data_IF_740314783208
#
_entry.id   IF_740314783208
#
_cell.length_a   1.000
_cell.length_b   1.000
_cell.length_c   1.000
_cell.angle_alpha   90.00
_cell.angle_beta   90.00
_cell.angle_gamma   90.00
#
_symmetry.space_group_name_H-M   'P 1'
#
loop_
_entity.id
_entity.type
_entity.pdbx_description
1 polymer ?
#
# COMPACT_ATOMS: atom_id res chain seq x y z
N UNK A 1 11.71 -41.77 12.89
CA UNK A 1 10.38 -40.92 13.06
C UNK A 1 11.20 -39.93 13.85
N UNK A 2 11.54 -39.20 13.26
CA UNK A 2 11.96 -37.39 14.04
C UNK A 2 12.18 -36.13 12.54
N UNK A 3 10.81 -35.02 12.63
CA UNK A 3 11.14 -33.87 12.35
C UNK A 3 10.59 -33.49 11.13
N UNK A 4 9.70 -33.03 10.97
CA UNK A 4 9.24 -31.99 9.78
C UNK A 4 8.99 -30.71 10.59
N UNK A 5 9.36 -30.44 11.40
CA UNK A 5 8.74 -28.91 11.99
C UNK A 5 9.85 -27.84 11.88
N UNK A 6 10.57 -27.60 11.03
CA UNK A 6 11.75 -26.72 10.78
C UNK A 6 11.53 -25.57 9.81
N UNK A 7 11.04 -25.70 8.76
CA UNK A 7 10.53 -24.87 7.37
C UNK A 7 9.97 -23.81 7.47
N UNK A 8 8.68 -24.28 8.14
CA UNK A 8 7.58 -22.99 8.21
C UNK A 8 7.72 -22.26 9.31
N UNK A 9 8.44 -22.43 10.41
CA UNK A 9 8.95 -21.36 11.28
C UNK A 9 10.32 -20.26 10.43
N UNK A 10 10.78 -20.77 10.24
CA UNK A 10 11.99 -20.04 9.42
C UNK A 10 11.44 -18.73 8.39
N UNK A 11 10.22 -19.36 7.75
CA UNK A 11 9.70 -18.41 6.75
C UNK A 11 9.47 -17.23 7.34
N UNK A 12 8.03 -17.86 8.14
CA UNK A 12 7.04 -16.58 8.95
C UNK A 12 8.09 -15.36 9.81
N UNK A 13 9.57 -15.98 10.08
CA UNK A 13 10.20 -15.46 10.67
C UNK A 13 11.24 -14.13 9.57
N UNK A 14 11.36 -14.63 8.43
CA UNK A 14 12.34 -14.07 7.50
C UNK A 14 11.09 -12.80 6.76
N UNK A 15 9.72 -13.21 7.06
CA UNK A 15 8.36 -12.52 6.35
C UNK A 15 8.14 -11.33 7.39
N UNK A 16 8.09 -11.52 8.54
CA UNK A 16 8.14 -10.44 9.86
C UNK A 16 9.00 -9.54 9.78
N UNK A 17 10.47 -9.84 9.70
CA UNK A 17 11.55 -9.02 9.39
C UNK A 17 11.62 -7.99 8.45
N UNK A 18 11.28 -8.34 7.43
CA UNK A 18 11.25 -8.26 5.69
C UNK A 18 10.02 -6.83 6.05
N UNK A 19 9.35 -7.05 6.42
CA UNK A 19 7.90 -6.45 6.91
C UNK A 19 8.30 -5.49 8.17
N UNK A 20 8.97 -5.56 8.89
CA UNK A 20 9.55 -4.59 9.98
C UNK A 20 10.93 -3.37 9.66
N UNK A 21 11.12 -4.03 8.74
CA UNK A 21 12.54 -3.01 8.18
C UNK A 21 11.91 -2.13 7.28
N UNK A 22 10.74 -2.47 6.37
CA UNK A 22 10.05 -1.55 5.61
C UNK A 22 9.06 -0.84 5.85
N UNK A 23 8.52 -1.08 7.34
CA UNK A 23 7.97 -0.18 8.30
C UNK A 23 9.18 0.76 8.94
N UNK A 24 9.72 0.80 9.02
CA UNK A 24 10.38 1.50 9.80
C UNK A 24 10.83 2.07 8.62
N UNK A 25 11.81 2.11 7.93
CA UNK A 25 12.10 2.93 6.17
C UNK A 25 11.22 3.59 5.88
N UNK A 26 9.55 3.72 5.99
CA UNK A 26 8.52 4.04 5.91
C UNK A 26 8.22 5.76 6.89
N UNK A 27 8.50 5.12 8.64
CA UNK A 27 8.39 5.89 8.90
C UNK A 27 9.71 7.11 8.95
N UNK A 28 11.39 6.70 8.71
CA UNK A 28 12.26 7.44 8.24
C UNK A 28 12.09 8.34 6.93
N UNK A 29 10.97 8.04 5.96
CA UNK A 29 10.47 8.99 4.88
C UNK A 29 9.53 10.11 5.26
N UNK A 30 8.45 9.34 5.86
CA UNK A 30 7.58 10.25 5.83
C UNK A 30 7.11 11.14 7.21
N UNK A 31 7.99 10.49 8.60
CA UNK A 31 8.34 11.96 9.14
C UNK A 31 9.37 12.47 9.18
N UNK A 32 10.05 12.43 7.91
CA UNK A 32 11.08 13.56 7.85
C UNK A 32 10.85 14.86 7.86
N UNK A 33 11.53 15.82 9.40
CA UNK A 33 10.83 17.08 9.32
C UNK A 33 11.06 18.00 7.98
N UNK A 34 11.58 17.68 6.93
CA UNK A 34 11.31 18.37 5.81
C UNK A 34 10.00 18.27 4.94
N UNK A 35 9.16 17.46 5.28
CA UNK A 35 8.15 16.49 5.05
C UNK A 35 8.32 16.50 3.32
N UNK A 36 9.07 15.76 2.70
CA UNK A 36 9.40 15.76 1.43
C UNK A 36 8.11 14.88 1.00
N UNK A 37 8.19 13.40 1.46
CA UNK A 37 6.78 12.88 1.08
C UNK A 37 5.96 12.65 1.95
N UNK A 38 4.81 12.65 0.47
CA UNK A 38 3.26 12.71 1.42
C UNK A 38 3.34 11.11 1.34
N UNK A 39 1.94 10.61 1.86
CA UNK A 39 1.85 9.14 2.08
C UNK A 39 1.81 8.06 0.82
N UNK A 40 1.28 8.99 -0.46
CA UNK A 40 1.90 7.68 -1.84
C UNK A 40 2.72 7.54 -1.88
N UNK A 41 3.63 8.45 -1.67
CA UNK A 41 4.92 8.32 -2.51
C UNK A 41 5.47 7.58 -1.34
N UNK A 42 5.43 7.99 0.27
CA UNK A 42 6.19 6.58 0.86
C UNK A 42 5.71 5.79 0.99
N UNK A 43 4.60 5.17 0.66
CA UNK A 43 4.20 3.70 0.58
C UNK A 43 4.44 3.01 -0.68
N UNK A 44 4.87 4.01 -1.67
CA UNK A 44 5.46 3.64 -3.01
C UNK A 44 6.38 3.45 -3.38
N UNK A 45 7.66 4.15 -2.59
CA UNK A 45 8.83 4.34 -2.70
C UNK A 45 9.63 2.88 -1.91
N UNK A 46 8.77 2.57 -0.31
CA UNK A 46 9.18 2.11 0.76
C UNK A 46 9.20 0.47 0.14
N UNK A 47 7.82 0.15 -0.93
CA UNK A 47 6.94 -1.06 -1.31
C UNK A 47 8.26 -1.23 -2.75
N UNK A 48 8.37 -0.32 -3.27
CA UNK A 48 9.40 -0.37 -4.73
C UNK A 48 10.91 -0.88 -3.80
N UNK A 49 11.75 -0.65 -2.97
CA UNK A 49 13.10 -0.44 -1.93
C UNK A 49 12.82 -2.40 -1.52
N UNK A 50 11.60 -2.37 -1.24
CA UNK A 50 11.16 -4.18 -0.78
C UNK A 50 11.04 -5.17 -1.65
N UNK A 51 10.61 -4.55 -2.59
CA UNK A 51 10.60 -5.37 -3.95
C UNK A 51 11.58 -5.31 -5.13
N UNK A 52 12.97 -4.99 -4.25
CA UNK A 52 13.93 -4.48 -5.30
C UNK A 52 13.84 -3.86 -6.60
N UNK A 53 12.90 -3.39 -7.07
CA UNK A 53 12.60 -2.60 -7.93
C UNK A 53 13.30 -1.65 -8.93
N UNK A 54 13.87 -1.14 -9.88
CA UNK A 54 14.73 -0.23 -10.48
C UNK A 54 14.15 1.04 -9.26
N UNK A 55 14.78 2.12 -9.80
CA UNK A 55 14.71 3.56 -9.30
C UNK A 55 13.49 3.61 -8.08
N UNK A 56 13.75 3.13 -7.22
CA UNK A 56 12.98 2.93 -6.08
C UNK A 56 12.93 4.18 -5.51
N UNK A 57 13.91 5.08 -5.29
CA UNK A 57 13.45 6.37 -4.68
C UNK A 57 13.19 7.52 -5.54
N UNK A 58 12.40 7.16 -7.30
CA UNK A 58 11.71 8.16 -7.79
C UNK A 58 10.51 7.76 -7.31
N UNK A 59 9.83 8.34 -6.54
CA UNK A 59 8.74 8.90 -6.46
C UNK A 59 7.55 9.50 -7.32
N UNK A 60 8.01 10.05 -8.35
CA UNK A 60 7.09 10.82 -9.44
C UNK A 60 5.44 10.41 -9.31
N UNK A 61 5.44 9.28 -10.04
CA UNK A 61 4.10 8.57 -10.12
C UNK A 61 2.99 8.62 -8.93
N UNK A 62 3.64 8.75 -7.66
CA UNK A 62 2.74 8.72 -6.75
C UNK A 62 2.32 10.39 -6.35
N UNK A 63 3.07 11.08 -6.90
CA UNK A 63 2.98 12.58 -6.33
C UNK A 63 1.86 13.36 -5.89
N UNK A 64 1.03 12.99 -7.14
CA UNK A 64 -0.12 13.73 -7.35
C UNK A 64 -1.34 12.57 -6.56
N UNK A 65 -1.06 11.59 -5.79
CA UNK A 65 -2.09 10.73 -4.70
C UNK A 65 -2.07 10.96 -3.45
N UNK A 66 -1.29 11.73 -3.15
CA UNK A 66 -1.24 12.55 -1.89
C UNK A 66 -2.49 13.53 -1.51
N UNK A 67 -3.58 12.97 -0.22
CA UNK A 67 -4.37 12.97 0.28
C UNK A 67 -5.73 12.84 -0.57
N UNK A 68 -5.60 11.63 -1.16
CA UNK A 68 -6.80 10.78 -1.61
C UNK A 68 -6.75 11.67 -2.97
N UNK A 69 -5.81 11.64 -3.34
CA UNK A 69 -5.78 12.07 -5.31
C UNK A 69 -5.89 13.75 -4.90
N UNK A 70 -5.00 14.63 -5.81
CA UNK A 70 -4.66 15.77 -5.20
C UNK A 70 -5.45 16.40 -4.06
N UNK A 71 -5.46 15.90 -3.20
CA UNK A 71 -6.07 16.47 -1.59
C UNK A 71 -7.72 16.95 -1.67
N UNK A 72 -8.37 15.83 -3.09
CA UNK A 72 -10.23 15.63 -2.91
C UNK A 72 -10.50 14.75 -2.16
N UNK A 73 -9.07 13.95 -1.23
CA UNK A 73 -10.56 13.48 0.04
C UNK A 73 -10.74 11.59 -0.60
N UNK A 74 -9.90 11.50 -1.31
CA UNK A 74 -10.65 9.59 -2.27
C UNK A 74 -9.94 9.47 -1.36
N UNK A 75 -9.61 7.89 -2.53
CA UNK A 75 -8.99 6.86 -1.75
C UNK A 75 -7.62 7.12 -0.99
N UNK A 76 -7.41 6.56 0.06
CA UNK A 76 -6.11 7.15 0.75
C UNK A 76 -4.57 6.92 -0.03
N UNK A 77 -3.68 7.95 0.10
CA UNK A 77 -2.28 8.05 -0.54
C UNK A 77 -2.02 6.66 -0.20
N UNK A 78 -1.59 5.94 1.06
CA UNK A 78 -1.18 5.16 1.26
C UNK A 78 -1.61 3.46 0.47
N UNK A 79 -2.80 3.61 0.33
CA UNK A 79 -3.72 2.32 -0.52
C UNK A 79 -2.94 2.40 -2.32
N UNK A 80 -3.30 3.99 -2.62
CA UNK A 80 -2.85 3.94 -4.00
C UNK A 80 -1.43 4.19 -4.78
N UNK A 81 -0.45 4.55 -3.54
CA UNK A 81 0.98 4.60 -3.62
C UNK A 81 1.23 2.88 -3.44
N UNK A 82 0.65 2.01 -2.66
CA UNK A 82 1.50 0.87 -2.58
C UNK A 82 0.73 -0.17 -3.90
N UNK A 83 -0.62 0.20 -4.79
CA UNK A 83 -1.10 -0.44 -5.25
C UNK A 83 -0.32 0.23 -7.01
N UNK A 84 -0.09 1.10 -7.19
CA UNK A 84 1.13 1.40 -7.79
C UNK A 84 2.76 0.57 -7.81
N UNK A 85 2.74 0.16 -6.51
CA UNK A 85 4.33 -0.47 -6.53
C UNK A 85 3.70 -2.21 -6.82
N UNK A 86 2.67 -2.15 -6.28
CA UNK A 86 2.41 -3.98 -6.86
C UNK A 86 2.15 -4.03 -7.91
N UNK A 87 1.64 -3.16 -8.69
CA UNK A 87 1.39 -3.55 -10.26
C UNK A 87 2.76 -3.33 -11.26
N UNK A 88 4.09 -2.59 -10.96
CA UNK A 88 5.39 -2.64 -11.11
C UNK A 88 5.58 -4.32 -10.80
N UNK A 89 5.66 -4.43 -9.64
CA UNK A 89 5.84 -6.06 -8.79
C UNK A 89 5.55 -7.24 -10.22
N UNK A 90 4.20 -6.93 -10.20
CA UNK A 90 3.64 -7.95 -10.98
C UNK A 90 3.94 -7.82 -12.84
N UNK A 91 4.30 -6.37 -13.21
CA UNK A 91 4.25 -6.80 -14.78
C UNK A 91 6.20 -7.59 -14.78
N UNK A 92 6.85 -6.98 -13.45
CA UNK A 92 8.15 -8.05 -13.60
C UNK A 92 8.40 -9.11 -13.11
N UNK A 93 7.35 -9.62 -12.40
CA UNK A 93 7.34 -11.31 -12.55
C UNK A 93 6.49 -12.15 -13.32
N UNK A 94 5.55 -11.31 -14.24
CA UNK A 94 4.27 -12.05 -15.23
C UNK A 94 4.80 -11.10 -16.12
N UNK A 95 5.10 -12.32 -17.62
CA UNK A 95 5.00 -12.08 -18.61
C UNK A 95 3.69 -12.01 -19.61
N UNK A 96 2.84 -12.45 -18.94
CA UNK A 96 1.66 -12.12 -19.57
C UNK A 96 1.06 -10.48 -18.71
N UNK A 97 0.78 -9.49 -19.97
CA UNK A 97 0.09 -8.19 -19.13
C UNK A 97 -1.08 -8.75 -18.73
N UNK A 98 -1.65 -9.80 -18.94
CA UNK A 98 -2.89 -10.07 -18.55
C UNK A 98 -3.34 -11.02 -17.25
N UNK A 99 -2.29 -11.36 -17.01
CA UNK A 99 -2.05 -11.94 -15.82
C UNK A 99 -1.62 -11.53 -14.75
N UNK A 100 -0.64 -9.90 -14.99
CA UNK A 100 0.04 -9.18 -14.44
C UNK A 100 -0.81 -8.93 -13.98
N UNK A 101 -1.95 -8.10 -14.56
CA UNK A 101 -2.81 -7.44 -13.99
C UNK A 101 -4.42 -7.72 -13.33
N UNK A 102 -3.93 -9.21 -13.48
CA UNK A 102 -4.65 -9.95 -12.97
C UNK A 102 -4.62 -9.62 -11.27
N UNK A 103 -2.94 -10.41 -11.16
CA UNK A 103 -2.51 -10.49 -9.92
C UNK A 103 -2.58 -9.11 -9.11
N UNK A 104 -1.96 -8.15 -9.90
CA UNK A 104 -2.07 -6.76 -9.25
C UNK A 104 -3.37 -6.97 -8.61
N UNK A 105 -4.54 -6.53 -9.32
CA UNK A 105 -5.77 -6.34 -8.79
C UNK A 105 -5.96 -7.55 -7.24
N UNK A 106 -5.94 -8.47 -7.55
CA UNK A 106 -5.76 -9.41 -6.65
C UNK A 106 -5.40 -8.97 -5.02
N UNK A 107 -3.90 -8.87 -5.37
CA UNK A 107 -3.09 -8.19 -4.27
C UNK A 107 -3.92 -6.95 -3.74
N UNK A 108 -3.97 -5.84 -4.69
CA UNK A 108 -4.61 -4.55 -4.02
C UNK A 108 -6.47 -4.47 -3.38
N UNK A 109 -7.11 -5.61 -4.24
CA UNK A 109 -8.38 -5.98 -3.54
C UNK A 109 -8.31 -6.37 -2.21
N UNK A 110 -7.02 -7.45 -1.75
CA UNK A 110 -7.30 -8.10 -0.65
C UNK A 110 -6.27 -6.63 0.71
N UNK A 111 -5.15 -6.14 0.10
CA UNK A 111 -5.43 -4.74 0.94
C UNK A 111 -6.16 -3.87 1.04
N UNK A 112 -7.13 -3.45 0.44
CA UNK A 112 -8.17 -2.53 0.44
C UNK A 112 -9.31 -3.17 0.97
N UNK A 113 -9.57 -4.59 1.38
CA UNK A 113 -10.54 -5.10 1.99
C UNK A 113 -9.93 -5.16 3.54
N UNK A 114 -8.54 -5.41 4.07
CA UNK A 114 -7.86 -5.39 5.01
C UNK A 114 -7.84 -4.32 5.62
N UNK A 115 -7.55 -2.92 5.01
CA UNK A 115 -7.65 -1.27 4.96
C UNK A 115 -9.17 -1.37 5.85
N UNK A 116 -10.36 -1.48 4.61
CA UNK A 116 -11.38 -1.05 5.56
C UNK A 116 -11.92 -1.44 6.31
N UNK A 117 -11.20 -2.95 6.23
CA UNK A 117 -11.80 -3.90 7.85
C UNK A 117 -10.68 -3.18 9.23
N UNK A 118 -9.64 -2.54 8.98
CA UNK A 118 -9.23 -1.39 10.07
C UNK A 118 -9.75 -0.64 10.68
N UNK A 119 -9.65 0.18 9.43
CA UNK A 119 -9.82 1.83 9.51
C UNK A 119 -11.36 2.02 9.15
N UNK A 120 -12.33 1.22 9.00
CA UNK A 120 -13.94 1.40 8.27
C UNK A 120 -14.07 2.02 7.23
N UNK A 121 -12.90 2.53 6.89
CA UNK A 121 -12.71 3.16 5.36
C UNK A 121 -11.93 3.42 4.62
N UNK A 122 -11.61 3.37 3.44
CA UNK A 122 -10.43 3.75 2.75
C UNK A 122 -10.66 5.29 2.16
N UNK A 123 -11.51 6.11 2.15
CA UNK A 123 -11.73 7.79 1.88
C UNK A 123 -11.00 9.01 2.92
N UNK A 124 -9.73 8.96 2.33
CA UNK A 124 -9.12 9.73 3.11
C UNK A 124 -9.48 11.45 3.61
N UNK A 125 -10.84 11.53 3.38
CA UNK A 125 -11.56 12.53 4.07
C UNK A 125 -11.74 12.49 5.49
N UNK A 126 -12.54 11.03 5.57
CA UNK A 126 -13.12 10.36 6.70
C UNK A 126 -12.34 9.39 7.71
N UNK A 127 -10.80 9.03 7.10
CA UNK A 127 -9.45 9.12 8.08
C UNK A 127 -9.22 10.01 8.83
N UNK A 128 -9.01 11.26 8.06
CA UNK A 128 -8.17 12.12 8.78
C UNK A 128 -9.40 13.52 9.20
N UNK A 129 -10.64 13.42 8.75
CA UNK A 129 -11.71 14.31 9.58
C UNK A 129 -11.67 15.66 9.19
N UNK A 130 -10.84 15.68 7.83
CA UNK A 130 -10.79 17.52 7.51
C UNK A 130 -10.91 17.54 5.78
N UNK A 131 -11.30 18.56 5.51
CA UNK A 131 -11.17 18.53 4.25
C UNK A 131 -10.17 19.13 3.56
N UNK A 132 -8.90 18.69 2.58
CA UNK A 132 -7.83 19.14 2.90
C UNK A 132 -8.31 20.35 1.56
N UNK A 133 -9.25 20.17 0.69
CA UNK A 133 -9.28 21.13 -0.66
C UNK A 133 -9.31 22.80 0.18
N UNK A 134 -9.41 22.81 1.50
CA UNK A 134 -9.77 24.37 1.73
C UNK A 134 -8.37 24.75 2.32
N UNK A 135 -8.13 25.35 2.21
CA UNK A 135 -6.95 26.60 3.22
C UNK A 135 -7.37 25.69 4.46
N UNK A 136 -8.22 26.19 5.23
CA UNK A 136 -8.28 26.09 6.43
C UNK A 136 -8.51 24.71 6.91
N UNK A 137 -8.38 23.69 6.66
CA UNK A 137 -8.94 22.68 6.37
C UNK A 137 -7.18 22.15 6.65
N UNK A 138 -6.51 22.41 5.56
CA UNK A 138 -5.31 21.85 5.17
C UNK A 138 -4.31 22.02 6.03
N UNK A 139 -4.37 23.71 6.56
CA UNK A 139 -3.65 24.05 7.64
C UNK A 139 -4.10 23.53 9.37
N UNK A 140 -5.16 23.03 8.83
CA UNK A 140 -5.96 22.37 10.79
C UNK A 140 -5.25 21.46 10.59
N UNK A 141 -4.98 20.65 9.67
CA UNK A 141 -4.73 19.10 9.15
C UNK A 141 -2.73 19.41 9.59
N UNK A 142 -2.26 19.89 9.41
CA UNK A 142 -0.58 20.16 9.57
C UNK A 142 -0.50 21.19 10.85
N UNK A 143 -1.06 21.64 11.20
CA UNK A 143 -1.46 22.27 12.92
C UNK A 143 -1.08 21.28 14.10
N UNK A 144 -2.37 20.46 13.53
CA UNK A 144 -2.50 19.88 14.42
C UNK A 144 -1.71 18.25 14.63
N UNK A 145 -1.40 18.48 13.75
CA UNK A 145 0.21 17.03 13.76
C UNK A 145 -0.55 16.01 13.33
N UNK A 146 -2.01 15.48 13.24
CA UNK A 146 -2.25 14.47 13.28
C UNK A 146 -2.05 13.42 12.16
N UNK A 147 -1.20 14.03 11.13
CA UNK A 147 -0.59 13.48 10.24
C UNK A 147 0.29 12.34 10.77
N UNK A 148 1.28 12.43 11.92
CA UNK A 148 2.13 12.04 12.25
C UNK A 148 1.63 11.02 12.73
N UNK A 149 0.59 10.22 13.19
CA UNK A 149 0.11 9.30 14.11
C UNK A 149 -1.22 9.18 12.94
N UNK A 150 -2.05 9.95 12.28
CA UNK A 150 -3.35 8.98 11.38
C UNK A 150 -2.62 7.96 10.03
N UNK A 151 -1.83 9.09 9.93
CA UNK A 151 -1.40 8.78 8.34
C UNK A 151 -0.54 7.64 8.15
N UNK A 152 0.77 7.84 8.99
CA UNK A 152 1.76 6.84 9.22
C UNK A 152 0.86 5.65 9.71
N UNK A 153 -0.11 5.28 10.84
CA UNK A 153 -0.23 4.07 10.50
C UNK A 153 -1.33 3.25 9.77
N UNK A 154 -1.86 4.09 8.42
CA UNK A 154 -2.55 3.58 7.65
C UNK A 154 -1.48 3.76 6.56
N UNK A 155 -0.20 4.21 6.80
CA UNK A 155 1.02 3.78 5.59
C UNK A 155 1.90 2.32 5.35
N UNK A 156 1.66 2.50 7.50
CA UNK A 156 2.31 1.66 7.99
C UNK A 156 1.60 0.12 7.65
N UNK A 157 0.29 -0.15 7.72
CA UNK A 157 -0.69 -1.08 7.49
C UNK A 157 -0.31 -1.52 6.65
N UNK A 158 -0.74 -0.80 4.92
CA UNK A 158 -0.53 -0.83 3.69
C UNK A 158 1.26 -1.64 3.17
N UNK A 159 2.66 -0.83 3.73
CA UNK A 159 3.51 -0.94 4.06
C UNK A 159 3.49 -3.10 4.46
N UNK A 160 3.04 -2.93 5.68
CA UNK A 160 2.73 -4.55 5.98
C UNK A 160 2.59 -5.76 5.28
N UNK A 161 1.25 -5.00 5.10
CA UNK A 161 0.52 -6.12 4.05
C UNK A 161 0.84 -6.20 2.60
N UNK A 162 1.72 -6.09 2.10
CA UNK A 162 2.30 -5.89 0.91
C UNK A 162 3.86 -6.40 1.03
N UNK A 163 4.82 -5.86 1.55
CA UNK A 163 6.01 -6.09 1.96
C UNK A 163 6.33 -7.22 1.73
N UNK A 164 5.81 -8.45 2.46
CA UNK A 164 5.81 -9.82 2.17
C UNK A 164 5.96 -10.25 0.59
N UNK A 165 5.17 -9.57 -0.03
CA UNK A 165 4.92 -10.16 -1.58
C UNK A 165 6.41 -9.80 -2.46
N UNK A 166 7.66 -9.24 -1.66
CA UNK A 166 8.93 -9.34 -2.29
C UNK A 166 9.32 -11.03 -2.17
N UNK A 167 8.99 -12.02 -1.54
CA UNK A 167 9.15 -13.15 -1.23
C UNK A 167 8.56 -14.21 -2.36
N UNK A 168 8.86 -15.07 -3.33
CA UNK A 168 8.06 -15.92 -4.25
C UNK A 168 6.58 -16.35 -3.58
N UNK A 169 6.85 -16.87 -2.85
CA UNK A 169 6.19 -17.85 -1.66
C UNK A 169 4.78 -17.63 -1.84
N UNK A 170 4.89 -16.04 -1.26
CA UNK A 170 3.94 -15.06 -0.74
C UNK A 170 3.13 -14.35 -1.83
N UNK A 171 3.89 -14.30 -2.58
CA UNK A 171 3.83 -13.58 -4.48
C UNK A 171 2.48 -14.67 -4.78
N UNK A 172 3.49 -16.13 -5.33
CA UNK A 172 2.47 -16.79 -5.85
C UNK A 172 1.65 -17.25 -5.13
N UNK A 173 1.26 -17.13 -3.70
CA UNK A 173 0.00 -17.79 -2.98
C UNK A 173 -1.10 -16.62 -3.51
N UNK A 174 -0.66 -15.16 -2.84
CA UNK A 174 -1.70 -14.45 -3.58
C UNK A 174 -2.15 -14.03 -4.76
N UNK A 175 -1.51 -14.01 -5.63
CA UNK A 175 -1.51 -13.98 -7.13
C UNK A 175 -3.18 -15.52 -7.77
N UNK A 176 -2.94 -16.36 -6.95
CA UNK A 176 -3.82 -17.65 -7.59
C UNK A 176 -4.94 -17.59 -6.29
N UNK A 177 -4.78 -16.80 -5.68
CA UNK A 177 -6.23 -17.05 -4.26
C UNK A 177 -7.02 -16.00 -4.95
N UNK A 178 -8.93 -16.87 -5.19
CA UNK A 178 -9.61 -15.90 -5.98
C UNK A 178 -10.30 -14.69 -5.10
N UNK A 179 -9.65 -13.20 -5.39
CA UNK A 179 -10.36 -11.98 -4.87
C UNK A 179 -11.84 -12.44 -4.47
N UNK A 180 -12.36 -11.51 -3.31
CA UNK A 180 -13.97 -11.38 -3.94
C UNK A 180 -14.65 -11.03 -5.28
N UNK A 181 -15.46 -11.96 -5.51
CA UNK A 181 -16.34 -11.69 -6.79
C UNK A 181 -16.90 -10.62 -6.03
N UNK A 182 -16.69 -9.22 -7.11
CA UNK A 182 -17.41 -8.37 -7.02
C UNK A 182 -18.51 -8.86 -8.10
N UNK A 183 -19.85 -8.88 -7.78
CA UNK A 183 -20.71 -9.17 -8.67
C UNK A 183 -20.84 -8.61 -9.83
N UNK A 184 -20.38 -8.92 -10.95
CA UNK A 184 -20.37 -8.34 -12.51
C UNK A 184 -22.12 -7.48 -12.45
N UNK A 185 -22.03 -6.39 -11.87
CA UNK A 185 -23.16 -5.30 -12.29
C UNK A 185 -22.89 -5.16 -13.83
N UNK A 186 -24.14 -5.45 -14.25
CA UNK A 186 -24.46 -5.54 -15.84
C UNK A 186 -24.75 -3.97 -16.43
N UNK A 187 -23.62 -3.50 -16.72
CA UNK A 187 -24.10 -2.32 -17.56
C UNK A 187 -24.40 -2.69 -18.90
N UNK A 188 -25.57 -2.50 -18.93
CA UNK A 188 -26.51 -2.63 -20.13
C UNK A 188 -25.99 -1.10 -20.47
N UNK A 189 -25.27 -1.25 -21.66
CA UNK A 189 -24.96 0.25 -22.89
C UNK A 189 -25.94 0.14 -23.78
N UNK A 190 -27.17 1.16 -23.03
CA UNK A 190 -27.99 0.79 -24.62
C UNK A 190 -27.29 1.82 -25.73
#
# INVERSE_FOLDING_TARGET
MTGGAGAGEAAGAGEAAGAGEAIERARELFLDDRNTFGCAETAFVVLKEAFGLSDAADSSAAMALNGGIAYSGGTCGAVTGAALAVGMLAERRLPDHRAAKRAARLATADLLAAFEAEFGTSACRELIGVDLRTDAGHRAFIESGAWRDRCMRQIEMAVARLASLADETAWDTASETPGPVHPAGGVSVG
#
